data_IF_747856836695
#
_entry.id   IF_747856836695
#
_cell.length_a   1.000
_cell.length_b   1.000
_cell.length_c   1.000
_cell.angle_alpha   90.00
_cell.angle_beta   90.00
_cell.angle_gamma   90.00
#
_symmetry.space_group_name_H-M   'P 1'
#
loop_
_entity.id
_entity.type
_entity.pdbx_description
1 polymer ?
#
# COMPACT_ATOMS: atom_id res chain seq x y z
N UNK A 1 33.82 -75.56 -13.57
CA UNK A 1 34.03 -76.28 -12.33
C UNK A 1 33.75 -75.41 -11.38
N UNK A 2 33.25 -75.78 -10.63
CA UNK A 2 32.42 -75.34 -8.60
C UNK A 2 32.61 -74.24 -8.14
N UNK A 3 31.16 -73.93 -7.55
CA UNK A 3 30.75 -73.43 -6.28
C UNK A 3 31.77 -73.92 -4.90
N UNK A 4 31.56 -73.24 -4.13
CA UNK A 4 30.30 -73.26 -2.98
C UNK A 4 30.94 -71.37 -2.44
N UNK A 5 29.76 -71.44 -1.67
CA UNK A 5 28.81 -71.42 -0.68
C UNK A 5 27.97 -70.57 -0.30
N UNK A 6 26.65 -71.14 -0.11
CA UNK A 6 25.94 -71.28 1.04
C UNK A 6 24.93 -69.53 1.33
N UNK A 7 23.86 -69.22 1.32
CA UNK A 7 23.52 -68.62 2.37
C UNK A 7 22.33 -69.44 3.13
N UNK A 8 21.51 -68.50 4.10
CA UNK A 8 20.76 -69.03 5.16
C UNK A 8 19.60 -67.91 5.23
N UNK A 9 18.63 -67.99 4.43
CA UNK A 9 17.34 -66.93 4.63
C UNK A 9 16.48 -67.56 5.32
N UNK A 10 15.76 -66.70 6.53
CA UNK A 10 14.88 -66.93 7.62
C UNK A 10 13.53 -66.07 7.52
N UNK A 11 12.30 -66.67 7.25
CA UNK A 11 11.14 -66.00 7.16
C UNK A 11 10.47 -65.47 8.37
N UNK A 12 9.58 -64.55 7.96
CA UNK A 12 8.36 -64.04 8.25
C UNK A 12 7.80 -64.41 9.25
N UNK A 13 7.33 -62.88 10.15
CA UNK A 13 6.26 -62.53 9.99
C UNK A 13 5.75 -63.01 11.63
N UNK A 14 4.98 -61.63 12.19
CA UNK A 14 3.76 -61.10 13.14
C UNK A 14 3.91 -61.98 14.53
N UNK A 15 4.03 -60.61 15.38
CA UNK A 15 2.85 -60.30 16.49
C UNK A 15 2.71 -59.02 17.20
N UNK A 16 1.66 -58.42 16.89
CA UNK A 16 0.82 -57.21 17.92
C UNK A 16 1.26 -57.21 19.51
N UNK A 17 1.68 -56.27 20.11
CA UNK A 17 1.47 -56.37 21.40
C UNK A 17 1.39 -54.95 21.67
N UNK A 18 0.43 -54.86 22.17
CA UNK A 18 -0.06 -53.32 22.45
C UNK A 18 0.85 -52.57 23.47
N UNK A 19 1.09 -51.04 22.87
CA UNK A 19 1.69 -50.51 24.47
C UNK A 19 0.67 -48.96 24.39
N UNK A 20 -0.23 -48.60 25.05
CA UNK A 20 -0.87 -47.42 26.05
C UNK A 20 -0.69 -46.28 25.28
N UNK A 21 -2.01 -45.52 24.96
CA UNK A 21 -1.85 -44.32 24.47
C UNK A 21 -1.47 -43.48 25.18
N UNK A 22 -0.29 -42.22 24.49
CA UNK A 22 0.05 -41.40 24.89
C UNK A 22 -1.12 -40.39 23.85
N UNK A 23 -2.09 -39.82 24.57
CA UNK A 23 -3.12 -38.56 23.74
C UNK A 23 -1.66 -37.33 23.82
N UNK A 24 -1.40 -37.19 22.60
CA UNK A 24 -0.53 -36.59 22.21
C UNK A 24 -1.12 -35.09 21.75
N UNK A 25 -1.57 -34.42 23.26
CA UNK A 25 -2.07 -33.10 23.22
C UNK A 25 -0.91 -32.12 22.24
N UNK A 26 -0.99 -32.20 20.94
CA UNK A 26 -0.46 -30.66 20.09
C UNK A 26 -1.13 -29.85 20.56
N UNK A 27 -0.01 -28.90 21.58
CA UNK A 27 -0.27 -27.66 21.95
C UNK A 27 -0.59 -27.18 20.51
N UNK A 28 -1.41 -26.31 20.29
CA UNK A 28 -1.76 -25.10 19.90
C UNK A 28 -0.85 -24.35 20.10
N UNK A 29 0.03 -24.43 18.52
CA UNK A 29 1.04 -22.82 18.86
C UNK A 29 -0.26 -21.61 18.51
N UNK A 30 -0.72 -21.01 19.38
CA UNK A 30 -1.25 -19.91 19.18
C UNK A 30 -0.17 -19.03 18.70
N UNK A 31 -1.05 -18.64 17.75
CA UNK A 31 -0.02 -17.53 17.01
C UNK A 31 0.51 -16.08 17.66
N UNK A 32 1.33 -16.17 18.85
CA UNK A 32 2.07 -15.05 19.25
C UNK A 32 2.55 -14.01 18.73
N UNK A 33 1.35 -12.81 18.28
CA UNK A 33 0.75 -11.90 17.40
C UNK A 33 1.69 -11.05 16.75
N UNK A 34 2.37 -10.57 15.64
CA UNK A 34 3.17 -10.20 15.14
C UNK A 34 3.88 -9.04 15.92
N UNK A 35 4.72 -8.88 16.64
CA UNK A 35 5.53 -7.76 17.16
C UNK A 35 5.81 -7.02 16.07
N UNK A 36 4.96 -6.35 16.10
CA UNK A 36 5.19 -4.75 14.94
C UNK A 36 6.15 -3.85 15.77
N UNK A 37 6.99 -3.22 15.30
CA UNK A 37 7.49 -1.79 15.40
C UNK A 37 8.82 -1.54 14.06
N UNK A 38 8.60 -0.44 13.49
CA UNK A 38 8.83 1.20 14.34
C UNK A 38 6.72 1.71 14.28
N UNK A 39 5.86 1.38 15.03
CA UNK A 39 5.09 2.38 15.70
C UNK A 39 5.62 3.84 16.62
N UNK A 40 5.07 4.15 16.97
CA UNK A 40 5.25 5.10 17.84
C UNK A 40 5.66 4.71 18.85
N UNK A 41 6.40 5.09 20.15
CA UNK A 41 6.45 5.02 21.67
C UNK A 41 5.16 5.29 22.38
N UNK A 42 5.06 4.83 23.43
CA UNK A 42 3.95 4.98 24.10
C UNK A 42 4.16 6.54 25.02
N UNK A 43 3.36 7.70 24.24
CA UNK A 43 3.77 8.65 24.67
C UNK A 43 4.53 9.72 23.45
N UNK A 44 5.07 9.04 22.54
CA UNK A 44 6.03 9.67 21.82
C UNK A 44 5.45 10.17 20.03
N UNK A 45 6.32 10.92 19.56
CA UNK A 45 6.07 11.48 18.26
C UNK A 45 4.92 10.00 17.50
N UNK A 46 3.88 10.56 16.96
CA UNK A 46 3.12 9.96 15.93
C UNK A 46 2.72 10.28 14.44
N UNK A 47 2.34 9.45 13.32
CA UNK A 47 2.19 9.93 12.28
C UNK A 47 0.86 9.97 12.30
N UNK A 48 0.34 10.68 11.06
CA UNK A 48 -1.43 10.97 11.30
C UNK A 48 -1.99 9.42 10.90
N UNK A 49 -1.24 8.84 9.36
CA UNK A 49 -1.38 7.45 9.25
C UNK A 49 -1.41 6.67 10.17
N UNK A 50 -0.72 6.30 11.34
CA UNK A 50 -0.78 5.57 12.07
C UNK A 50 -1.66 5.84 13.69
N UNK A 51 -2.10 7.20 13.34
CA UNK A 51 -3.09 7.37 14.11
C UNK A 51 -4.59 6.65 13.96
N UNK A 52 -4.71 6.73 12.56
CA UNK A 52 -6.01 6.08 11.83
C UNK A 52 -5.66 4.50 12.47
N UNK A 53 -4.72 4.36 11.51
CA UNK A 53 -4.35 2.51 12.05
C UNK A 53 -5.05 2.02 13.23
N UNK A 54 -3.87 2.94 14.29
CA UNK A 54 -4.84 2.16 15.33
C UNK A 54 -6.22 2.42 16.18
N UNK A 55 -6.86 3.40 15.14
CA UNK A 55 -8.03 3.43 15.45
C UNK A 55 -8.57 2.48 14.53
N UNK A 56 -8.17 2.01 13.53
CA UNK A 56 -8.94 0.70 12.42
C UNK A 56 -8.65 -0.77 13.29
N UNK A 57 -7.51 -0.73 14.26
CA UNK A 57 -6.96 -1.94 14.79
C UNK A 57 -7.95 -2.45 15.63
N UNK A 58 -9.01 -1.76 16.57
CA UNK A 58 -10.01 -1.90 17.11
C UNK A 58 -10.96 -2.11 16.59
N UNK A 59 -11.57 -1.23 15.47
CA UNK A 59 -12.87 -2.12 14.31
C UNK A 59 -12.48 -3.40 13.69
N UNK A 60 -11.24 -3.59 13.06
CA UNK A 60 -10.68 -5.06 13.02
C UNK A 60 -10.89 -5.75 13.96
N UNK A 61 -11.16 -5.62 15.04
CA UNK A 61 -10.94 -6.91 16.13
C UNK A 61 -12.56 -6.84 16.68
N UNK A 62 -13.57 -6.18 16.52
CA UNK A 62 -15.15 -5.61 16.68
C UNK A 62 -14.93 -5.26 18.14
N UNK A 63 -13.70 -4.79 18.60
CA UNK A 63 -14.25 -3.86 20.18
C UNK A 63 -15.25 -3.45 20.43
N UNK A 64 -16.53 -3.61 21.22
CA UNK A 64 -17.04 -3.39 21.52
C UNK A 64 -17.27 -2.15 22.83
N UNK A 65 -18.13 -1.19 22.83
CA UNK A 65 -18.43 -0.13 24.07
C UNK A 65 -18.57 -0.47 25.43
N UNK A 66 -17.39 -0.57 26.75
CA UNK A 66 -18.21 -0.60 27.53
C UNK A 66 -17.49 0.53 28.74
N UNK A 67 -18.19 1.25 29.63
CA UNK A 67 -17.43 1.93 30.51
C UNK A 67 -17.19 1.17 31.93
N UNK A 68 -17.51 -0.05 32.18
CA UNK A 68 -17.54 -0.75 33.30
C UNK A 68 -16.50 -2.35 33.04
N UNK A 69 -16.32 -2.52 31.79
CA UNK A 69 -15.45 -4.10 31.33
C UNK A 69 -14.05 -3.94 31.27
N UNK A 70 -13.07 -4.67 31.06
CA UNK A 70 -11.88 -4.72 31.11
C UNK A 70 -11.25 -3.63 30.13
N UNK A 71 -9.94 -3.44 30.23
CA UNK A 71 -9.96 -2.50 28.71
C UNK A 71 -9.46 -3.06 27.95
N UNK A 72 -9.35 -2.68 26.52
CA UNK A 72 -8.59 -3.16 25.20
C UNK A 72 -6.96 -2.97 25.24
N UNK A 73 -6.51 -4.26 24.65
CA UNK A 73 -5.11 -3.94 23.84
C UNK A 73 -5.42 -3.29 23.01
N UNK A 74 -4.10 -2.14 22.98
CA UNK A 74 -3.44 -2.15 21.16
C UNK A 74 -2.85 -2.60 20.51
N UNK A 75 -2.43 -3.90 20.80
CA UNK A 75 -1.50 -4.48 20.16
C UNK A 75 -0.02 -4.57 20.43
N UNK A 76 0.17 -3.64 21.20
CA UNK A 76 1.83 -3.67 21.59
C UNK A 76 1.96 -3.72 22.83
N UNK A 77 1.07 -4.27 23.65
CA UNK A 77 1.37 -4.51 25.36
C UNK A 77 0.78 -3.54 25.92
N UNK A 78 0.35 -2.46 25.62
CA UNK A 78 -0.59 -1.20 26.24
C UNK A 78 -2.43 -1.58 26.08
N UNK A 79 -2.75 -1.65 27.60
CA UNK A 79 -4.18 -1.33 27.31
C UNK A 79 -5.18 0.24 27.53
N UNK A 80 -6.40 0.33 27.00
CA UNK A 80 -6.93 1.30 27.27
C UNK A 80 -8.32 1.28 27.40
N UNK A 81 -9.04 2.43 27.77
CA UNK A 81 -10.49 1.92 28.33
C UNK A 81 -11.34 1.73 27.07
N UNK A 82 -12.44 0.62 26.67
CA UNK A 82 -13.47 0.57 25.96
C UNK A 82 -14.47 1.96 26.00
N UNK A 83 -14.15 3.15 25.74
CA UNK A 83 -15.19 4.14 25.69
C UNK A 83 -14.69 4.86 24.25
N UNK A 84 -15.04 6.12 24.20
CA UNK A 84 -14.83 7.29 23.11
C UNK A 84 -13.22 7.84 23.26
N UNK A 85 -13.15 8.42 24.48
CA UNK A 85 -11.68 8.75 24.81
C UNK A 85 -10.94 7.51 25.05
N UNK A 86 -11.02 6.87 24.92
CA UNK A 86 -10.41 5.65 25.13
C UNK A 86 -9.51 4.88 23.96
N UNK A 87 -10.37 5.22 23.02
CA UNK A 87 -10.40 5.03 21.64
C UNK A 87 -9.49 6.16 21.04
N UNK A 88 -9.72 6.94 21.56
CA UNK A 88 -8.94 8.44 20.93
C UNK A 88 -7.17 8.37 21.62
N UNK A 89 -7.40 7.62 23.00
CA UNK A 89 -6.02 7.40 23.41
C UNK A 89 -5.68 6.53 23.07
N UNK A 90 -6.17 5.32 22.74
CA UNK A 90 -5.55 3.97 22.10
C UNK A 90 -4.92 4.78 20.53
N UNK A 91 -5.53 5.83 19.89
CA UNK A 91 -5.05 6.05 18.67
C UNK A 91 -4.06 6.83 18.82
N UNK A 92 -4.02 7.52 19.58
CA UNK A 92 -2.69 8.81 19.87
C UNK A 92 -1.49 8.15 20.58
N UNK A 93 -1.74 6.65 20.88
CA UNK A 93 -0.59 6.10 21.35
C UNK A 93 -0.25 6.98 23.07
N UNK A 94 -1.17 7.00 23.70
CA UNK A 94 -1.04 8.29 25.03
C UNK A 94 -0.49 7.32 25.95
N UNK A 95 0.75 7.95 26.98
CA UNK A 95 0.92 7.41 28.31
C UNK A 95 -0.09 7.18 29.31
N UNK A 96 -1.12 7.69 28.80
CA UNK A 96 -2.45 7.47 30.02
C UNK A 96 -3.85 6.82 28.76
N UNK A 97 -4.80 6.76 29.71
CA UNK A 97 -6.17 6.38 28.96
C UNK A 97 -7.00 7.70 29.91
N UNK A 98 -6.87 9.10 29.52
CA UNK A 98 -7.49 10.11 30.00
C UNK A 98 -9.34 10.28 29.89
N UNK A 99 -9.94 10.59 30.35
CA UNK A 99 -11.45 10.88 29.85
C UNK A 99 -11.49 11.78 28.88
N UNK A 100 -13.24 11.73 28.85
CA UNK A 100 -13.34 12.81 27.86
C UNK A 100 -13.46 14.34 28.54
N UNK A 101 -13.28 14.38 29.56
CA UNK A 101 -13.34 15.86 30.02
C UNK A 101 -11.72 16.38 30.27
N UNK A 102 -10.97 15.76 30.48
CA UNK A 102 -9.25 15.69 29.87
C UNK A 102 -9.33 16.33 29.00
N UNK A 103 -9.49 15.81 28.01
CA UNK A 103 -9.22 16.13 26.42
C UNK A 103 -9.65 17.61 26.41
N UNK A 104 -10.50 18.08 26.66
CA UNK A 104 -11.32 19.44 27.08
C UNK A 104 -10.18 20.57 27.71
N UNK A 105 -9.04 19.90 28.00
CA UNK A 105 -7.89 21.00 28.98
C UNK A 105 -6.91 20.75 28.08
N UNK A 106 -7.04 21.56 27.32
CA UNK A 106 -5.89 21.71 26.58
C UNK A 106 -4.40 22.67 26.98
N UNK A 107 -4.67 23.08 28.33
CA UNK A 107 -3.73 24.02 28.98
C UNK A 107 -3.18 23.51 29.59
N UNK A 108 -3.17 22.30 30.21
CA UNK A 108 -2.33 21.23 31.47
C UNK A 108 -2.06 19.85 30.54
N UNK A 109 -2.62 19.65 29.20
CA UNK A 109 -2.40 17.91 28.66
C UNK A 109 -1.73 17.83 27.35
N UNK A 110 -1.03 17.59 26.78
CA UNK A 110 -0.34 17.45 25.56
C UNK A 110 -0.98 17.49 24.35
N UNK A 111 -2.30 18.15 23.96
CA UNK A 111 -2.69 18.29 23.21
C UNK A 111 -3.37 19.77 22.78
N UNK A 112 -3.20 20.21 21.82
CA UNK A 112 -3.54 21.89 21.50
C UNK A 112 -4.79 21.98 20.51
N UNK A 113 -5.55 23.25 20.67
CA UNK A 113 -6.58 23.41 19.53
C UNK A 113 -6.05 23.56 18.06
N UNK A 114 -7.00 22.86 17.19
CA UNK A 114 -6.69 22.68 15.76
C UNK A 114 -6.57 24.45 15.63
N UNK A 115 -5.72 25.02 14.90
CA UNK A 115 -5.41 26.42 14.28
C UNK A 115 -6.33 26.15 13.11
N UNK A 116 -7.21 27.24 12.98
CA UNK A 116 -8.19 27.62 11.52
C UNK A 116 -9.39 27.10 12.07
N UNK A 117 -9.20 26.74 13.87
CA UNK A 117 -11.10 25.71 13.92
C UNK A 117 -11.47 24.50 13.37
N UNK A 118 -12.66 24.01 13.39
CA UNK A 118 -13.36 23.30 12.59
C UNK A 118 -12.74 22.38 11.15
N UNK A 119 -12.54 23.53 10.15
CA UNK A 119 -11.70 23.78 8.82
C UNK A 119 -10.35 23.45 9.10
N UNK A 120 -9.87 23.95 9.99
CA UNK A 120 -8.42 23.46 9.84
C UNK A 120 -8.56 22.02 10.16
N UNK A 121 -9.36 20.79 10.34
CA UNK A 121 -8.75 19.43 10.66
C UNK A 121 -7.89 18.90 9.78
N UNK A 122 -7.25 17.97 10.10
CA UNK A 122 -6.60 17.11 9.58
C UNK A 122 -6.23 15.98 10.10
N UNK A 123 -5.99 15.08 8.92
CA UNK A 123 -6.57 13.56 9.84
C UNK A 123 -5.69 13.04 10.88
N UNK A 124 -6.31 12.38 11.71
CA UNK A 124 -5.90 12.17 13.01
C UNK A 124 -5.70 12.82 14.45
N UNK A 125 -6.55 14.43 13.47
CA UNK A 125 -7.38 14.96 15.24
C UNK A 125 -8.08 14.71 15.52
N UNK A 126 -9.11 15.43 16.95
CA UNK A 126 -10.30 14.96 17.62
C UNK A 126 -11.00 16.05 17.32
N UNK A 127 -11.85 15.51 17.50
CA UNK A 127 -12.89 16.67 17.93
C UNK A 127 -13.82 16.19 19.03
N UNK A 128 -13.50 16.90 20.44
CA UNK A 128 -14.20 17.12 21.81
C UNK A 128 -15.07 17.81 22.44
N UNK A 129 -16.38 17.36 22.88
CA UNK A 129 -17.77 18.09 23.50
C UNK A 129 -17.70 17.55 24.57
N UNK A 130 -19.00 18.13 25.37
CA UNK A 130 -19.42 17.72 27.12
C UNK A 130 -19.70 16.52 26.66
N UNK A 131 -18.82 15.23 27.17
CA UNK A 131 -19.17 13.86 27.12
C UNK A 131 -18.66 13.04 26.26
N UNK A 132 -18.41 13.58 25.03
CA UNK A 132 -18.21 12.73 23.90
C UNK A 132 -16.54 13.31 23.22
N UNK A 133 -16.13 12.36 22.45
CA UNK A 133 -14.84 12.66 21.38
C UNK A 133 -14.55 11.92 20.58
N UNK A 134 -14.55 12.17 19.54
CA UNK A 134 -14.06 11.64 18.20
C UNK A 134 -12.84 11.63 17.39
N UNK A 135 -12.26 10.39 16.67
CA UNK A 135 -11.08 10.80 16.29
C UNK A 135 -11.75 11.27 14.19
N UNK A 136 -11.06 12.43 13.77
CA UNK A 136 -11.06 12.80 12.88
C UNK A 136 -10.39 11.97 11.40
N UNK A 137 -11.00 11.62 10.44
CA UNK A 137 -10.24 10.73 9.46
C UNK A 137 -10.27 11.61 8.26
N UNK A 138 -11.57 12.52 7.47
CA UNK A 138 -11.24 13.73 6.32
C UNK A 138 -12.28 13.84 6.08
N UNK A 139 -12.42 15.20 5.25
CA UNK A 139 -13.92 15.68 5.03
C UNK A 139 -14.53 15.11 3.69
N UNK A 140 -16.01 14.72 4.19
CA UNK A 140 -16.80 13.88 2.56
C UNK A 140 -16.20 14.92 1.46
N UNK A 141 -16.14 16.22 1.77
CA UNK A 141 -15.81 16.79 0.59
C UNK A 141 -14.63 17.81 1.28
N UNK A 142 -13.22 17.94 -0.05
CA UNK A 142 -12.16 19.05 0.85
C UNK A 142 -12.76 20.32 0.04
N UNK A 143 -13.31 20.13 -0.38
CA UNK A 143 -13.53 21.97 -1.38
C UNK A 143 -15.15 22.41 -0.47
N UNK A 144 -15.87 21.36 -0.13
CA UNK A 144 -17.20 21.82 0.90
C UNK A 144 -17.28 21.48 2.04
N UNK A 145 -16.50 21.75 3.03
CA UNK A 145 -16.67 20.91 4.05
C UNK A 145 -17.98 20.94 4.83
N UNK A 146 -18.58 22.02 4.63
CA UNK A 146 -20.27 21.61 4.84
C UNK A 146 -20.88 20.54 4.78
N UNK A 147 -20.20 19.33 3.66
CA UNK A 147 -21.07 18.33 3.50
C UNK A 147 -20.31 17.23 4.73
N UNK A 148 -20.21 17.74 5.56
CA UNK A 148 -19.63 16.99 6.80
C UNK A 148 -18.17 16.02 6.81
N UNK A 149 -18.06 15.63 7.90
CA UNK A 149 -16.91 14.49 7.96
C UNK A 149 -16.92 12.87 8.35
N UNK A 150 -15.74 12.70 7.90
CA UNK A 150 -15.70 10.94 8.33
C UNK A 150 -14.77 10.85 9.37
N UNK A 151 -15.50 10.01 10.85
CA UNK A 151 -14.43 10.03 11.65
C UNK A 151 -14.61 8.13 12.11
N UNK A 152 -13.96 8.10 13.58
CA UNK A 152 -14.10 6.96 14.15
C UNK A 152 -14.46 7.64 15.29
N UNK A 153 -15.86 6.70 15.78
CA UNK A 153 -16.58 6.68 17.25
C UNK A 153 -16.89 5.83 17.64
N UNK A 154 -16.86 5.92 18.96
CA UNK A 154 -16.80 4.91 19.66
C UNK A 154 -18.45 5.36 20.88
N UNK A 155 -19.49 5.03 20.78
CA UNK A 155 -21.24 5.83 21.39
C UNK A 155 -21.99 4.91 22.28
N UNK A 156 -21.98 3.76 22.11
CA UNK A 156 -23.10 2.96 22.90
C UNK A 156 -22.55 1.45 23.27
N UNK A 157 -22.73 1.44 24.59
CA UNK A 157 -22.53 0.09 25.83
C UNK A 157 -22.79 -1.09 24.18
N UNK A 158 -21.60 -1.90 24.25
CA UNK A 158 -22.29 -2.98 22.98
C UNK A 158 -22.24 -2.49 21.51
N UNK A 159 -22.00 -1.35 21.13
CA UNK A 159 -21.90 -1.25 19.75
C UNK A 159 -19.98 -1.20 19.58
N UNK A 160 -20.04 -1.75 18.10
CA UNK A 160 -18.40 -1.65 17.99
C UNK A 160 -18.09 -0.27 17.26
N UNK A 161 -16.81 0.06 17.48
CA UNK A 161 -16.33 1.54 17.03
C UNK A 161 -16.93 1.43 15.25
N UNK A 162 -17.46 2.53 15.49
CA UNK A 162 -18.18 3.08 13.86
C UNK A 162 -16.72 3.40 12.90
N UNK A 163 -16.81 3.22 12.09
CA UNK A 163 -15.84 3.69 11.09
C UNK A 163 -16.73 4.47 9.52
N UNK A 164 -15.53 4.68 9.27
CA UNK A 164 -16.15 5.19 7.28
C UNK A 164 -16.56 4.28 6.21
N UNK A 165 -15.86 3.46 6.66
CA UNK A 165 -15.55 2.20 5.17
C UNK A 165 -17.02 1.27 5.68
N UNK A 166 -17.59 0.79 6.72
CA UNK A 166 -18.47 -0.09 7.57
C UNK A 166 -19.50 0.15 7.83
N UNK A 167 -20.22 -0.57 8.43
CA UNK A 167 -21.21 -0.17 9.73
C UNK A 167 -21.18 -0.83 10.26
N UNK A 168 -21.05 -0.56 11.76
CA UNK A 168 -21.27 -1.52 12.98
C UNK A 168 -21.88 -2.11 13.22
N UNK A 169 -21.62 -3.15 14.23
CA UNK A 169 -22.55 -3.94 14.53
C UNK A 169 -24.35 -3.66 15.12
N UNK A 170 -24.51 -2.18 14.91
CA UNK A 170 -25.69 -1.59 15.18
C UNK A 170 -26.15 -1.01 13.92
N UNK A 171 -25.45 -0.93 12.85
CA UNK A 171 -25.92 -0.83 11.48
C UNK A 171 -25.71 1.02 11.43
N UNK A 172 -25.03 2.17 12.62
CA UNK A 172 -24.11 3.30 12.46
C UNK A 172 -22.59 3.42 11.33
N UNK A 173 -22.47 4.44 10.45
CA UNK A 173 -21.33 4.26 10.11
C UNK A 173 -21.05 5.68 10.59
N UNK A 174 -19.42 5.62 10.39
CA UNK A 174 -18.39 6.86 11.42
C UNK A 174 -18.77 8.43 10.32
N UNK A 175 -20.01 8.94 10.48
CA UNK A 175 -19.97 10.11 9.74
C UNK A 175 -20.66 11.13 10.53
N UNK A 176 -20.46 12.70 10.71
CA UNK A 176 -21.06 13.75 11.42
C UNK A 176 -21.23 15.03 10.19
N UNK A 177 -22.71 15.14 10.32
CA UNK A 177 -22.85 16.67 9.90
C UNK A 177 -22.43 18.00 9.91
N UNK A 178 -22.30 18.79 9.03
CA UNK A 178 -21.90 19.93 9.54
C UNK A 178 -22.34 20.56 10.86
N UNK A 179 -23.55 20.62 10.73
CA UNK A 179 -24.47 21.12 12.18
C UNK A 179 -23.43 20.61 13.66
N UNK A 180 -22.87 18.77 13.40
CA UNK A 180 -23.10 18.05 14.62
C UNK A 180 -21.65 18.62 14.43
N UNK A 181 -20.57 18.91 13.56
CA UNK A 181 -19.25 19.44 13.39
C UNK A 181 -19.27 20.53 14.47
N UNK A 182 -19.61 21.63 14.15
CA UNK A 182 -19.85 22.63 15.16
C UNK A 182 -20.63 22.67 16.32
N UNK A 183 -20.62 21.95 16.75
CA UNK A 183 -21.12 21.67 18.21
C UNK A 183 -19.55 21.44 19.00
N UNK A 184 -18.31 20.61 18.11
CA UNK A 184 -17.32 20.33 18.80
C UNK A 184 -16.12 21.05 18.77
N UNK A 185 -15.52 21.18 20.00
CA UNK A 185 -13.91 21.97 19.95
C UNK A 185 -12.55 20.89 19.47
N UNK A 186 -11.96 21.41 18.47
CA UNK A 186 -11.02 20.70 17.36
C UNK A 186 -9.92 20.12 18.30
N UNK A 187 -9.17 19.53 18.35
CA UNK A 187 -7.81 19.15 19.45
C UNK A 187 -7.22 18.48 18.49
N UNK A 188 -5.56 18.59 18.70
CA UNK A 188 -4.64 17.99 18.22
C UNK A 188 -3.63 17.59 19.16
N UNK A 189 -3.30 16.09 19.24
CA UNK A 189 -2.09 15.56 20.17
C UNK A 189 -0.87 16.27 19.68
N UNK A 190 -0.26 17.16 20.71
CA UNK A 190 1.14 18.12 19.98
C UNK A 190 2.20 17.37 19.64
N UNK A 191 2.07 16.00 20.18
CA UNK A 191 3.08 15.00 18.87
C UNK A 191 3.00 14.39 17.50
N UNK A 192 1.36 14.44 17.35
CA UNK A 192 1.52 14.39 16.04
C UNK A 192 2.25 15.29 14.90
N UNK A 193 3.13 14.51 14.30
CA UNK A 193 3.21 14.72 13.31
C UNK A 193 3.30 14.56 11.75
N UNK A 194 2.96 15.48 11.26
CA UNK A 194 2.53 15.30 9.71
C UNK A 194 3.70 13.84 9.03
N UNK A 195 2.98 12.81 8.72
CA UNK A 195 3.44 12.14 7.56
C UNK A 195 4.13 12.28 6.62
N UNK A 196 5.62 12.26 6.81
CA UNK A 196 6.46 12.57 5.94
C UNK A 196 6.04 12.20 4.63
N UNK A 197 5.99 13.30 4.04
CA UNK A 197 5.64 13.00 2.10
C UNK A 197 6.27 11.59 2.14
N UNK A 198 6.22 10.29 2.18
CA UNK A 198 7.03 9.46 1.99
C UNK A 198 6.88 8.91 0.66
N UNK A 199 8.08 8.03 -0.16
CA UNK A 199 7.60 8.12 -1.55
C UNK A 199 6.25 7.32 -1.38
N UNK A 200 5.04 7.86 -1.63
CA UNK A 200 3.88 7.03 -1.14
C UNK A 200 3.48 6.59 -2.64
N UNK A 201 3.96 5.38 -3.22
CA UNK A 201 4.30 4.84 -4.60
C UNK A 201 2.54 4.98 -5.12
N UNK A 202 2.37 4.76 -6.24
CA UNK A 202 1.01 4.31 -6.88
C UNK A 202 0.81 3.09 -7.00
N UNK A 203 -0.61 2.59 -7.31
CA UNK A 203 -0.73 1.23 -7.41
C UNK A 203 0.10 0.51 -8.07
N UNK A 204 0.03 -0.75 -8.25
CA UNK A 204 1.12 -1.56 -9.40
C UNK A 204 -0.53 -2.35 -10.33
N UNK A 205 -0.05 -2.77 -11.17
CA UNK A 205 -0.89 -3.70 -11.84
C UNK A 205 -0.18 -4.84 -12.71
N UNK A 206 -1.24 -5.64 -12.30
CA UNK A 206 -1.29 -7.24 -13.93
C UNK A 206 -2.28 -7.34 -14.24
N UNK A 207 -2.69 -7.34 -15.53
CA UNK A 207 -3.97 -8.56 -15.66
C UNK A 207 -3.36 -9.86 -15.57
N UNK A 208 -4.17 -11.00 -15.64
CA UNK A 208 -3.72 -12.46 -15.52
C UNK A 208 -4.66 -13.26 -15.61
N UNK A 209 -5.23 -14.26 -16.56
CA UNK A 209 -6.35 -15.06 -16.93
C UNK A 209 -8.14 -13.84 -17.14
N UNK A 210 -7.80 -12.86 -17.29
CA UNK A 210 -9.09 -12.18 -17.57
C UNK A 210 -9.01 -11.20 -16.01
N UNK A 211 -8.33 -11.66 -15.34
CA UNK A 211 -8.97 -10.88 -14.05
C UNK A 211 -7.68 -9.29 -13.91
N UNK A 212 -7.99 -8.55 -13.42
CA UNK A 212 -6.79 -7.47 -13.01
C UNK A 212 -6.46 -7.91 -11.42
N UNK A 213 -4.78 -7.94 -11.11
CA UNK A 213 -4.81 -7.69 -9.51
C UNK A 213 -3.64 -6.65 -9.89
N UNK A 214 -4.41 -5.53 -8.73
CA UNK A 214 -4.04 -4.41 -8.54
C UNK A 214 -3.16 -4.23 -7.32
N UNK A 215 -1.89 -4.10 -6.89
CA UNK A 215 -1.56 -3.81 -5.63
C UNK A 215 -1.08 -2.23 -5.07
N UNK A 216 -0.96 -1.95 -3.92
CA UNK A 216 -0.93 -1.04 -3.73
C UNK A 216 -0.90 -1.13 -1.94
N UNK A 217 0.34 0.01 -1.86
CA UNK A 217 0.70 0.56 -0.52
C UNK A 217 -0.19 1.51 0.64
N UNK A 218 -0.54 0.93 1.89
CA UNK A 218 -1.61 1.55 2.19
C UNK A 218 -1.06 2.79 3.38
N UNK A 219 -1.04 3.41 3.93
CA UNK A 219 -0.16 4.59 4.62
C UNK A 219 0.39 4.15 5.69
N UNK A 220 0.45 2.78 6.06
CA UNK A 220 1.01 2.43 7.31
C UNK A 220 2.06 1.44 6.52
N UNK A 221 2.32 1.73 5.23
CA UNK A 221 3.78 0.50 4.57
C UNK A 221 2.97 -0.65 4.54
N UNK A 222 1.86 -1.16 4.65
CA UNK A 222 1.01 -2.52 4.20
C UNK A 222 0.64 -2.61 2.89
N UNK A 223 1.64 -4.07 2.12
CA UNK A 223 0.99 -3.85 0.88
C UNK A 223 -0.25 -4.65 0.93
N UNK A 224 -1.06 -4.35 0.13
CA UNK A 224 -2.33 -4.92 -0.28
C UNK A 224 -3.04 -5.11 -1.87
N UNK A 225 -3.52 -6.20 -2.28
CA UNK A 225 -3.98 -6.40 -3.27
C UNK A 225 -5.22 -6.53 -3.11
N UNK A 226 -5.93 -5.69 -4.23
CA UNK A 226 -7.36 -5.61 -5.06
C UNK A 226 -7.56 -6.44 -6.51
N UNK A 227 -8.45 -7.48 -6.88
CA UNK A 227 -8.99 -8.61 -7.36
C UNK A 227 -10.02 -8.07 -8.01
N UNK A 228 -9.90 -8.04 -9.72
CA UNK A 228 -11.30 -7.52 -10.47
C UNK A 228 -11.13 -8.98 -11.28
N UNK A 229 -12.78 -9.38 -11.11
CA UNK A 229 -13.18 -10.41 -11.65
C UNK A 229 -14.76 -9.89 -12.97
N UNK A 230 -14.48 -11.05 -13.68
CA UNK A 230 -16.21 -10.92 -14.57
C UNK A 230 -17.05 -10.94 -13.39
N UNK A 231 -17.51 -9.31 -12.90
CA UNK A 231 -18.63 -9.10 -11.42
C UNK A 231 -18.60 -8.05 -10.52
N UNK A 232 -16.98 -7.56 -10.50
CA UNK A 232 -16.76 -6.76 -9.83
C UNK A 232 -14.98 -6.76 -9.20
N UNK A 233 -15.16 -6.02 -8.43
CA UNK A 233 -13.80 -5.96 -7.33
C UNK A 233 -14.27 -6.48 -6.33
N UNK A 234 -12.87 -7.12 -5.90
CA UNK A 234 -13.69 -8.16 -4.70
C UNK A 234 -12.91 -7.27 -3.39
N UNK A 235 -12.45 -5.79 -3.49
CA UNK A 235 -11.96 -5.63 -1.94
C UNK A 235 -10.38 -5.92 -1.95
N UNK A 236 -9.52 -4.78 -1.23
CA UNK A 236 -8.45 -4.83 -0.27
C UNK A 236 -7.89 -5.77 0.23
N UNK A 237 -7.02 -6.50 0.24
CA UNK A 237 -6.72 -7.98 0.90
C UNK A 237 -4.99 -7.82 1.12
N UNK A 238 -4.86 -7.64 2.68
CA UNK A 238 -3.50 -8.03 2.86
C UNK A 238 -2.53 -9.10 2.32
N UNK A 239 -1.19 -8.27 2.20
CA UNK A 239 -0.50 -9.56 1.70
C UNK A 239 0.67 -9.24 2.39
N UNK A 240 0.63 -8.39 3.64
CA UNK A 240 1.39 -8.26 4.96
C UNK A 240 2.62 -7.94 4.66
N UNK A 241 3.51 -7.49 5.45
CA UNK A 241 4.88 -6.82 5.35
C UNK A 241 4.95 -5.29 5.30
N UNK A 242 5.97 -4.74 5.34
CA UNK A 242 5.55 -2.79 5.57
C UNK A 242 6.94 -2.63 4.60
N UNK A 243 6.50 -1.75 3.68
CA UNK A 243 7.09 -1.55 2.47
C UNK A 243 6.96 -0.36 2.03
N UNK A 244 7.47 0.07 1.25
CA UNK A 244 7.51 1.39 1.17
C UNK A 244 7.85 1.93 -0.83
N UNK A 245 7.12 3.09 -1.14
CA UNK A 245 7.27 3.26 -2.94
C UNK A 245 6.42 2.95 -3.77
N UNK A 246 6.56 2.61 -4.79
CA UNK A 246 5.66 1.77 -5.62
C UNK A 246 6.13 0.86 -6.01
N UNK A 247 5.59 -0.35 -5.33
CA UNK A 247 5.38 -1.75 -5.82
C UNK A 247 5.87 -2.15 -7.45
N UNK A 248 6.28 -3.25 -7.77
CA UNK A 248 6.49 -3.65 -9.52
C UNK A 248 5.43 -4.70 -9.41
N UNK A 249 5.25 -5.56 -10.47
CA UNK A 249 4.76 -6.74 -10.70
C UNK A 249 4.54 -6.97 -11.96
N UNK A 250 5.03 -7.92 -12.33
CA UNK A 250 5.30 -9.11 -13.53
C UNK A 250 4.44 -10.33 -13.53
N UNK A 251 3.75 -10.28 -14.84
CA UNK A 251 3.01 -11.68 -14.73
C UNK A 251 3.68 -12.40 -16.00
N UNK A 252 4.06 -14.17 -15.55
CA UNK A 252 4.02 -14.91 -16.75
C UNK A 252 4.11 -16.24 -16.83
N UNK A 253 3.88 -17.00 -17.36
CA UNK A 253 3.22 -18.38 -17.17
C UNK A 253 2.53 -18.78 -16.38
N UNK A 254 1.32 -17.95 -15.90
CA UNK A 254 0.41 -18.16 -14.77
C UNK A 254 0.82 -17.67 -13.64
N UNK A 255 1.93 -17.23 -13.14
CA UNK A 255 2.56 -16.42 -12.51
C UNK A 255 2.56 -14.92 -12.28
N UNK A 256 2.24 -14.39 -11.00
CA UNK A 256 2.95 -12.85 -10.99
C UNK A 256 3.31 -13.04 -9.65
N UNK A 257 4.87 -11.61 -10.46
CA UNK A 257 5.83 -11.53 -8.99
C UNK A 257 5.51 -9.90 -8.71
N UNK A 258 5.67 -9.91 -7.25
CA UNK A 258 5.14 -8.72 -6.68
C UNK A 258 6.62 -8.14 -6.21
N UNK A 259 7.11 -7.07 -6.40
CA UNK A 259 8.80 -6.63 -6.29
C UNK A 259 7.99 -4.98 -5.19
N UNK A 260 8.68 -5.36 -3.80
CA UNK A 260 8.82 -3.64 -3.03
C UNK A 260 10.32 -3.68 -2.37
N UNK A 261 10.53 -2.75 -1.80
CA UNK A 261 11.80 -2.42 -1.15
C UNK A 261 10.65 -2.24 0.57
N UNK A 262 11.48 -2.38 1.68
CA UNK A 262 11.43 -1.83 3.04
C UNK A 262 11.41 -0.64 2.65
N UNK A 263 11.43 0.23 4.01
CA UNK A 263 11.58 1.76 4.37
C UNK A 263 13.12 2.06 4.41
N UNK A 264 14.17 0.70 4.44
CA UNK A 264 15.44 0.94 4.35
C UNK A 264 15.92 0.60 3.11
N UNK A 265 14.78 0.90 2.03
CA UNK A 265 15.36 0.46 0.46
C UNK A 265 16.01 -0.77 0.13
N UNK A 266 15.55 -1.76 0.68
CA UNK A 266 16.03 -2.98 0.45
C UNK A 266 15.28 -3.37 -0.18
N UNK A 267 15.02 -4.78 -1.39
CA UNK A 267 14.20 -5.24 -2.55
C UNK A 267 13.93 -6.88 -2.08
N UNK A 268 12.89 -6.94 -2.07
CA UNK A 268 12.12 -7.80 -2.18
C UNK A 268 11.25 -8.44 -2.84
N UNK A 269 10.80 -9.62 -3.15
CA UNK A 269 9.99 -10.54 -4.25
C UNK A 269 9.18 -11.57 -3.40
N UNK A 270 7.96 -11.15 -3.71
CA UNK A 270 6.94 -11.74 -3.49
C UNK A 270 5.93 -12.81 -4.47
N UNK A 271 6.10 -14.25 -4.40
CA UNK A 271 5.71 -14.86 -5.58
C UNK A 271 4.04 -15.33 -5.58
N UNK A 272 2.97 -15.40 -6.67
CA UNK A 272 1.64 -15.83 -6.64
C UNK A 272 1.96 -17.23 -7.44
N UNK A 273 1.90 -17.95 -7.18
CA UNK A 273 1.62 -19.27 -8.30
C UNK A 273 0.39 -20.50 -7.93
N UNK A 274 -0.75 -19.51 -7.12
CA UNK A 274 -1.45 -20.18 -6.67
C UNK A 274 -1.67 -20.33 -4.67
N UNK A 275 -0.67 -20.43 -4.24
CA UNK A 275 -0.37 -19.58 -3.13
C UNK A 275 0.51 -18.24 -3.22
N UNK A 276 0.78 -17.24 -2.40
CA UNK A 276 1.47 -16.47 -2.10
C UNK A 276 3.04 -17.17 -1.33
N UNK A 277 4.30 -17.18 -1.75
CA UNK A 277 5.30 -17.33 -1.20
C UNK A 277 5.59 -16.46 0.23
N UNK A 278 5.94 -16.68 0.65
CA UNK A 278 6.69 -15.37 1.82
C UNK A 278 7.94 -14.72 0.80
N UNK A 279 8.27 -13.75 1.45
CA UNK A 279 9.23 -12.29 1.13
C UNK A 279 10.52 -12.85 1.27
N UNK A 280 11.47 -12.90 0.01
CA UNK A 280 12.29 -13.02 -0.59
C UNK A 280 13.46 -12.01 -0.75
N UNK A 281 14.54 -11.50 0.15
CA UNK A 281 15.38 -10.68 -0.51
C UNK A 281 16.22 -11.05 -1.48
N UNK A 282 15.94 -9.97 -2.66
CA UNK A 282 16.73 -9.70 -3.60
C UNK A 282 18.27 -8.74 -4.02
N UNK A 283 18.64 -8.47 -2.45
CA UNK A 283 19.09 -7.38 -1.87
C UNK A 283 19.23 -5.94 -2.78
N UNK A 284 20.32 -5.19 -2.96
CA UNK A 284 20.61 -4.09 -3.48
C UNK A 284 19.27 -3.01 -1.71
N UNK A 285 20.20 -1.87 -2.26
CA UNK A 285 18.82 -0.40 -1.48
C UNK A 285 18.46 0.62 -2.47
N UNK A 286 17.59 0.51 -2.73
CA UNK A 286 16.79 1.52 -3.54
C UNK A 286 16.20 2.87 -3.21
N UNK A 287 15.50 3.80 -3.50
CA UNK A 287 14.91 4.67 -3.13
C UNK A 287 13.87 4.92 -4.24
N UNK A 288 12.90 6.06 -4.17
CA UNK A 288 11.50 5.56 -4.88
C UNK A 288 10.60 4.41 -4.81
N UNK A 289 10.59 4.44 -6.25
CA UNK A 289 9.09 2.67 -6.08
C UNK A 289 10.68 2.14 -7.52
N UNK A 290 9.86 0.76 -7.64
CA UNK A 290 10.26 0.17 -8.76
C UNK A 290 9.53 -0.03 -10.10
N UNK A 291 10.20 -0.38 -10.87
CA UNK A 291 9.73 -1.10 -12.01
C UNK A 291 10.43 -2.53 -12.73
N UNK A 292 9.46 -3.67 -13.05
CA UNK A 292 9.45 -5.15 -13.48
C UNK A 292 9.32 -5.29 -14.12
N UNK A 293 9.89 -6.24 -15.22
CA UNK A 293 9.65 -7.12 -16.34
C UNK A 293 9.50 -8.05 -16.49
N UNK A 294 9.20 -9.42 -16.66
CA UNK A 294 9.89 -10.68 -17.08
C UNK A 294 9.80 -10.90 -18.58
N UNK A 295 10.88 -11.18 -19.16
CA UNK A 295 10.93 -11.14 -20.63
C UNK A 295 12.37 -12.40 -20.87
N UNK A 296 11.87 -12.89 -22.02
CA UNK A 296 12.88 -14.40 -21.98
C UNK A 296 13.51 -15.22 -20.96
N UNK A 297 12.56 -15.66 -20.15
CA UNK A 297 13.08 -16.61 -18.96
C UNK A 297 13.89 -15.61 -17.97
N UNK A 298 13.70 -14.51 -17.93
CA UNK A 298 14.80 -13.50 -16.99
C UNK A 298 13.97 -12.41 -15.78
N UNK A 299 14.10 -12.05 -15.10
CA UNK A 299 13.23 -10.88 -14.45
C UNK A 299 14.41 -9.89 -14.23
N UNK A 300 14.08 -8.73 -14.82
CA UNK A 300 14.56 -7.49 -14.78
C UNK A 300 14.07 -6.24 -13.67
N UNK A 301 14.68 -6.00 -12.75
CA UNK A 301 13.99 -5.14 -11.84
C UNK A 301 14.96 -4.04 -11.83
N UNK A 302 14.42 -2.78 -11.82
CA UNK A 302 14.49 -1.71 -12.25
C UNK A 302 14.58 -0.65 -11.08
N UNK A 303 15.28 0.14 -10.21
CA UNK A 303 15.07 1.24 -8.98
C UNK A 303 16.14 1.76 -9.26
N UNK A 304 15.74 3.20 -8.58
CA UNK A 304 17.05 4.07 -8.09
C UNK A 304 17.64 4.16 -6.47
N UNK A 305 19.36 4.25 -7.05
CA UNK A 305 19.86 4.08 -6.15
C UNK A 305 19.72 4.74 -5.14
N UNK A 306 20.53 5.15 -3.45
CA UNK A 306 20.77 6.60 -3.27
C UNK A 306 21.56 7.53 -3.42
N UNK A 307 22.50 7.46 -4.93
CA UNK A 307 23.09 8.18 -5.01
C UNK A 307 22.03 8.75 -6.60
N UNK A 308 21.10 8.56 -7.09
CA UNK A 308 19.86 9.57 -7.69
C UNK A 308 20.41 8.34 -9.40
N UNK A 309 20.84 7.08 -9.40
CA UNK A 309 21.24 6.55 -10.25
C UNK A 309 20.27 5.13 -10.80
N UNK A 310 19.92 4.77 -11.76
CA UNK A 310 19.20 4.07 -12.83
C UNK A 310 20.08 2.72 -12.12
N UNK A 311 19.58 1.68 -11.33
CA UNK A 311 19.95 0.40 -11.11
C UNK A 311 19.07 -0.66 -11.60
N UNK A 312 19.81 -1.79 -11.91
CA UNK A 312 18.89 -3.20 -12.40
C UNK A 312 19.65 -4.74 -11.59
N UNK A 313 18.69 -5.12 -11.13
CA UNK A 313 18.87 -6.36 -10.58
C UNK A 313 18.06 -7.40 -11.98
N UNK A 314 19.04 -8.46 -12.33
CA UNK A 314 18.81 -9.62 -13.44
C UNK A 314 18.44 -10.94 -12.53
N UNK A 315 17.73 -11.64 -12.82
CA UNK A 315 17.78 -12.87 -12.34
C UNK A 315 17.79 -13.48 -13.64
N UNK A 316 18.73 -14.74 -13.68
CA UNK A 316 17.86 -15.84 -14.35
C UNK A 316 18.46 -17.27 -14.22
N UNK A 317 18.10 -18.09 -14.69
CA UNK A 317 18.06 -19.85 -14.24
C UNK A 317 19.80 -19.67 -13.39
N UNK A 318 19.88 -19.70 -11.87
CA UNK A 318 20.51 -20.22 -11.00
C UNK A 318 21.04 -19.12 -9.98
N UNK A 319 19.97 -17.90 -10.42
CA UNK A 319 20.05 -16.80 -9.23
C UNK A 319 20.06 -15.59 -9.74
N UNK A 320 19.61 -13.97 -8.42
CA UNK A 320 19.84 -12.94 -8.73
C UNK A 320 21.45 -12.97 -9.06
N UNK A 321 21.56 -11.50 -9.63
CA UNK A 321 22.84 -11.46 -10.25
C UNK A 321 23.54 -10.34 -9.57
N UNK A 322 22.41 -9.67 -8.74
CA UNK A 322 23.22 -8.46 -8.34
C UNK A 322 22.36 -7.10 -8.92
N UNK A 323 22.75 -5.62 -8.26
CA UNK A 323 22.12 -4.79 -8.60
C UNK A 323 23.31 -4.40 -9.03
N UNK A 324 23.61 -3.56 -10.40
CA UNK A 324 24.26 -3.31 -11.45
C UNK A 324 23.70 -1.49 -11.65
N UNK A 325 24.29 -0.11 -11.91
CA UNK A 325 24.19 0.96 -12.25
C UNK A 325 24.46 1.06 -13.72
N UNK A 326 23.18 1.59 -14.24
CA UNK A 326 23.05 2.24 -15.46
C UNK A 326 23.22 3.65 -15.80
N UNK A 327 23.55 4.02 -14.64
CA UNK A 327 23.86 5.46 -14.40
C UNK A 327 22.91 6.85 -14.28
N UNK A 328 23.10 7.40 -14.90
CA UNK A 328 21.71 8.96 -15.08
C UNK A 328 21.71 9.79 -14.12
N UNK A 329 20.99 10.84 -14.09
CA UNK A 329 20.63 10.86 -12.78
C UNK A 329 18.88 11.53 -12.97
N UNK A 330 18.19 10.66 -12.12
CA UNK A 330 17.20 10.31 -12.34
C UNK A 330 16.39 10.24 -10.91
N UNK A 331 14.59 10.74 -10.56
CA UNK A 331 14.42 10.77 -9.86
C UNK A 331 12.85 9.79 -9.42
N UNK A 332 12.03 9.69 -8.47
CA UNK A 332 10.86 8.48 -8.94
C UNK A 332 10.53 7.28 -8.90
N UNK A 333 9.58 6.72 -9.33
CA UNK A 333 9.28 5.55 -10.31
C UNK A 333 9.46 5.28 -11.55
N UNK A 334 10.75 4.11 -11.86
CA UNK A 334 10.79 4.21 -13.25
C UNK A 334 10.07 3.53 -14.09
N UNK A 335 9.34 3.37 -14.93
CA UNK A 335 8.15 2.38 -16.02
C UNK A 335 9.82 2.00 -16.67
N UNK A 336 8.67 0.39 -17.09
CA UNK A 336 9.39 -0.56 -18.15
C UNK A 336 8.43 -0.53 -18.81
N UNK A 337 8.89 -1.31 -20.34
CA UNK A 337 8.04 -1.68 -20.91
C UNK A 337 9.42 -3.05 -21.59
N UNK A 338 8.25 -4.26 -22.50
CA UNK A 338 9.07 -5.32 -23.13
C UNK A 338 8.07 -4.97 -24.49
N UNK A 339 9.21 -5.44 -25.46
CA UNK A 339 8.67 -5.72 -26.74
C UNK A 339 9.57 -6.53 -27.80
N UNK A 340 9.72 -7.66 -28.50
CA UNK A 340 10.26 -7.97 -29.59
C UNK A 340 11.45 -8.23 -29.24
N UNK A 341 12.25 -8.60 -27.69
CA UNK A 341 13.24 -9.21 -27.10
C UNK A 341 13.98 -7.34 -26.71
N UNK A 342 13.07 -6.02 -26.59
CA UNK A 342 13.55 -5.22 -26.39
C UNK A 342 12.77 -4.71 -25.09
N UNK A 343 13.87 -3.98 -24.55
CA UNK A 343 12.85 -3.15 -23.05
C UNK A 343 13.17 -1.94 -23.13
N UNK A 344 12.33 -0.90 -22.82
CA UNK A 344 12.41 0.87 -22.33
C UNK A 344 11.69 0.99 -21.08
N UNK A 345 13.19 1.66 -20.72
CA UNK A 345 12.81 2.41 -19.27
C UNK A 345 12.88 3.35 -19.29
N UNK A 346 11.74 4.62 -18.35
CA UNK A 346 11.72 5.49 -19.14
C UNK A 346 11.38 6.01 -17.17
N UNK A 347 12.14 7.21 -16.93
CA UNK A 347 12.61 7.62 -15.49
C UNK A 347 13.01 9.20 -16.08
N UNK A 348 12.35 10.23 -15.23
CA UNK A 348 12.33 11.27 -15.27
C UNK A 348 13.46 11.82 -14.02
N UNK A 349 14.45 12.76 -14.39
CA UNK A 349 15.24 13.60 -13.63
C UNK A 349 14.86 14.69 -12.52
N UNK A 350 15.43 14.76 -11.35
CA UNK A 350 14.73 15.74 -10.26
C UNK A 350 14.11 16.98 -10.69
N UNK A 351 14.20 17.11 -11.97
CA UNK A 351 13.94 18.42 -12.50
C UNK A 351 12.53 18.38 -13.42
N UNK A 352 12.17 16.91 -13.52
CA UNK A 352 10.75 16.57 -13.59
C UNK A 352 10.68 15.95 -15.15
N UNK A 353 11.64 16.65 -16.32
CA UNK A 353 11.96 15.98 -17.27
C UNK A 353 12.35 14.65 -17.74
N UNK A 354 11.63 13.78 -18.63
CA UNK A 354 11.63 12.42 -18.77
C UNK A 354 12.36 12.15 -19.95
N UNK A 355 12.83 10.64 -19.89
CA UNK A 355 14.30 10.22 -20.75
C UNK A 355 13.21 8.96 -21.13
N UNK A 356 13.66 8.61 -21.85
CA UNK A 356 14.06 6.45 -22.42
C UNK A 356 15.41 6.09 -22.37
N UNK A 357 15.70 5.51 -21.68
CA UNK A 357 16.65 4.29 -22.19
C UNK A 357 16.36 2.97 -22.77
N UNK A 358 17.01 2.69 -23.73
CA UNK A 358 16.82 1.14 -24.32
C UNK A 358 17.53 0.25 -24.13
N UNK A 359 17.25 -1.19 -23.90
CA UNK A 359 18.00 -2.09 -24.13
C UNK A 359 17.63 -3.23 -25.68
N UNK A 360 18.66 -3.21 -26.25
CA UNK A 360 18.20 -3.86 -27.56
C UNK A 360 19.73 -4.94 -27.84
N UNK A 361 20.22 -5.34 -26.64
CA UNK A 361 21.65 -6.45 -26.37
C UNK A 361 22.74 -5.21 -26.48
N UNK A 362 22.61 -4.10 -26.29
CA UNK A 362 22.89 -2.95 -25.67
C UNK A 362 22.30 -2.01 -24.80
N UNK A 363 22.69 -1.07 -23.92
CA UNK A 363 21.79 0.06 -23.48
C UNK A 363 22.36 1.29 -24.44
N UNK A 364 21.28 2.25 -24.51
CA UNK A 364 21.34 3.43 -25.13
C UNK A 364 21.89 4.48 -24.44
N UNK A 365 22.45 5.41 -25.19
CA UNK A 365 22.47 6.74 -24.01
C UNK A 365 20.30 7.09 -23.54
N UNK A 366 20.59 8.28 -22.69
CA UNK A 366 19.84 8.80 -22.34
C UNK A 366 19.08 9.50 -23.36
N UNK A 367 17.47 9.61 -23.73
CA UNK A 367 16.99 10.44 -24.59
C UNK A 367 16.02 11.25 -23.68
N UNK A 368 15.75 12.28 -23.91
CA UNK A 368 14.55 13.27 -23.56
C UNK A 368 13.42 12.84 -24.38
N UNK A 369 12.39 12.84 -23.93
CA UNK A 369 11.17 12.88 -24.84
C UNK A 369 10.32 13.63 -24.30
N UNK A 370 10.80 15.09 -23.75
CA UNK A 370 10.31 16.27 -23.14
C UNK A 370 9.22 15.86 -21.98
N UNK A 371 8.51 17.27 -21.84
CA UNK A 371 7.49 17.05 -20.53
C UNK A 371 8.38 17.45 -19.08
N UNK A 372 7.41 17.62 -18.57
CA UNK A 372 7.98 17.85 -16.92
C UNK A 372 6.53 17.23 -16.07
N UNK A 373 7.07 16.16 -15.19
CA UNK A 373 6.17 15.53 -14.37
C UNK A 373 6.77 14.94 -13.01
N UNK A 374 5.96 15.21 -11.79
CA UNK A 374 5.95 14.80 -10.29
C UNK A 374 5.80 13.02 -10.31
N UNK A 375 6.76 12.78 -9.20
CA UNK A 375 6.32 11.41 -8.79
C UNK A 375 6.58 10.34 -9.58
N UNK A 376 6.05 9.65 -10.11
CA UNK A 376 6.83 8.23 -11.24
C UNK A 376 6.12 7.93 -12.34
N UNK A 377 6.46 7.18 -13.05
CA UNK A 377 6.05 7.12 -14.84
C UNK A 377 5.22 5.56 -14.48
N UNK A 378 4.18 5.80 -15.11
CA UNK A 378 3.95 4.40 -15.44
C UNK A 378 3.78 3.95 -17.44
N UNK A 379 4.09 2.93 -18.24
CA UNK A 379 4.43 2.95 -19.46
C UNK A 379 3.50 1.32 -19.97
N UNK A 380 3.25 1.42 -20.98
CA UNK A 380 3.09 0.23 -22.05
C UNK A 380 3.05 -0.11 -23.12
N UNK A 381 3.76 -0.56 -24.08
CA UNK A 381 4.15 -0.88 -25.28
C UNK A 381 2.54 -1.53 -25.87
N UNK A 382 1.90 -1.52 -26.78
CA UNK A 382 0.90 -1.70 -27.65
C UNK A 382 0.68 -1.12 -29.01
N UNK A 383 0.35 -2.07 -29.38
CA UNK A 383 -0.33 -1.81 -31.45
C UNK A 383 0.99 -1.39 -32.08
N UNK A 384 2.50 -0.78 -31.66
CA UNK A 384 3.72 -0.62 -32.48
C UNK A 384 3.58 0.74 -31.82
N UNK A 385 2.75 1.58 -30.45
CA UNK A 385 3.01 2.16 -30.14
C UNK A 385 3.55 2.51 -27.99
N UNK A 386 4.43 3.79 -27.99
CA UNK A 386 4.66 4.00 -26.64
C UNK A 386 3.67 4.54 -26.26
N UNK A 387 3.10 4.11 -25.07
CA UNK A 387 2.64 5.00 -24.28
C UNK A 387 3.04 5.58 -22.79
N UNK A 388 3.37 7.04 -22.47
CA UNK A 388 3.90 6.70 -20.96
C UNK A 388 3.09 7.69 -20.68
N UNK A 389 2.93 7.26 -19.69
CA UNK A 389 2.34 8.36 -18.33
C UNK A 389 2.77 8.94 -17.11
N UNK A 390 2.32 10.37 -16.97
CA UNK A 390 3.07 11.00 -15.32
C UNK A 390 2.03 11.56 -15.00
N UNK A 391 2.38 11.96 -13.70
CA UNK A 391 1.56 13.31 -12.82
C UNK A 391 2.12 14.67 -13.48
N UNK A 392 1.42 15.85 -14.12
CA UNK A 392 1.75 17.21 -14.27
C UNK A 392 2.00 17.95 -13.05
N UNK A 393 2.74 19.00 -13.12
CA UNK A 393 2.77 19.75 -11.57
C UNK A 393 1.53 20.09 -11.19
N UNK A 394 0.66 20.35 -12.08
CA UNK A 394 -0.81 20.77 -11.67
C UNK A 394 -1.64 19.40 -10.74
N UNK A 395 -0.89 18.34 -10.95
CA UNK A 395 -1.81 17.08 -10.35
C UNK A 395 -2.45 16.25 -11.16
N UNK A 396 -2.61 16.94 -12.68
CA UNK A 396 -3.04 15.84 -13.50
C UNK A 396 -2.83 14.78 -14.17
N UNK A 397 -2.98 13.75 -14.81
CA UNK A 397 -2.56 13.08 -15.37
C UNK A 397 -2.61 13.38 -16.55
N UNK A 398 -1.17 12.92 -17.08
CA UNK A 398 -0.74 13.35 -18.74
C UNK A 398 0.10 12.36 -19.73
N UNK A 399 -0.27 12.27 -20.81
CA UNK A 399 0.33 11.10 -21.53
C UNK A 399 1.12 11.42 -22.88
N UNK A 400 2.13 10.83 -22.98
CA UNK A 400 2.93 11.18 -24.01
C UNK A 400 2.80 9.65 -24.90
N UNK A 401 2.66 9.95 -26.49
CA UNK A 401 2.17 8.34 -27.06
C UNK A 401 3.49 9.08 -28.24
N UNK A 402 4.46 8.07 -28.50
CA UNK A 402 5.06 7.81 -29.19
C UNK A 402 4.38 6.69 -30.50
N UNK A 403 4.83 7.11 -31.94
CA UNK A 403 4.20 6.37 -32.92
C UNK A 403 5.39 6.49 -33.96
N UNK A 404 5.52 5.55 -35.12
CA UNK A 404 6.88 5.45 -35.94
C UNK A 404 6.11 7.14 -36.75
N UNK A 405 7.44 7.96 -36.58
CA UNK A 405 7.71 9.13 -36.39
C UNK A 405 8.12 10.11 -35.32
N UNK A 406 7.87 9.71 -33.81
CA UNK A 406 8.55 10.53 -33.12
C UNK A 406 7.43 10.26 -31.56
N UNK A 407 8.08 11.29 -30.59
CA UNK A 407 6.41 11.32 -29.54
C UNK A 407 5.97 12.89 -30.53
N UNK A 408 4.94 12.60 -29.24
CA UNK A 408 3.54 13.33 -30.09
C UNK A 408 3.69 14.74 -29.07
N UNK A 409 4.44 14.46 -27.81
CA UNK A 409 4.22 15.65 -26.83
C UNK A 409 2.96 15.03 -25.73
N UNK A 410 3.23 15.62 -24.58
CA UNK A 410 2.55 15.30 -23.69
C UNK A 410 1.49 16.58 -23.93
N UNK A 411 -0.04 15.54 -23.42
CA UNK A 411 -1.15 15.87 -23.25
C UNK A 411 -1.96 15.55 -21.96
N UNK A 412 -2.62 16.41 -21.31
CA UNK A 412 -3.20 16.41 -20.34
C UNK A 412 -4.83 15.41 -20.58
N UNK A 413 -4.75 14.39 -19.61
CA UNK A 413 -6.07 13.63 -19.67
C UNK A 413 -6.84 13.77 -18.63
N UNK A 414 -6.80 14.80 -17.40
CA UNK A 414 -6.90 15.71 -16.52
C UNK A 414 -7.23 14.44 -15.01
N UNK A 415 -8.23 15.28 -14.44
CA UNK A 415 -8.33 14.35 -13.00
C UNK A 415 -7.52 15.53 -12.25
N UNK A 416 -7.28 14.49 -10.64
CA UNK A 416 -6.81 15.49 -9.70
C UNK A 416 -6.29 14.17 -8.70
N UNK A 417 -4.62 13.86 -9.31
CA UNK A 417 -3.92 12.44 -9.27
C UNK A 417 -2.69 13.08 -8.45
N UNK A 418 -1.84 11.71 -7.68
CA UNK A 418 -1.03 11.72 -6.83
C UNK A 418 -0.55 10.71 -6.95
N UNK A 419 1.43 10.70 -6.66
CA UNK A 419 2.17 9.10 -6.81
C UNK A 419 2.49 8.59 -8.30
N UNK A 420 2.35 7.98 -8.55
CA UNK A 420 2.43 6.86 -9.82
C UNK A 420 1.25 6.16 -10.21
N UNK A 421 1.29 6.79 -11.37
CA UNK A 421 0.30 5.86 -12.19
C UNK A 421 0.69 4.64 -12.60
N UNK A 422 0.07 3.41 -12.48
CA UNK A 422 0.09 2.07 -12.94
C UNK A 422 -0.87 1.94 -14.63
N UNK A 423 -0.30 1.16 -15.37
CA UNK A 423 -0.47 0.98 -17.27
C UNK A 423 -1.10 -0.49 -16.85
N UNK A 424 -2.19 -1.35 -17.70
CA UNK A 424 -2.06 -2.57 -18.35
C UNK A 424 -2.62 -2.27 -19.41
N UNK A 425 -2.06 -3.37 -20.50
CA UNK A 425 -2.64 -3.03 -21.72
C UNK A 425 -2.78 -4.90 -22.11
N UNK A 426 -4.39 -4.88 -22.70
CA UNK A 426 -5.50 -6.29 -23.10
C UNK A 426 -6.24 -5.67 -24.35
N UNK A 427 -6.34 -6.61 -25.30
CA UNK A 427 -7.59 -6.93 -25.66
C UNK A 427 -7.84 -5.80 -26.99
N UNK A 428 -7.05 -4.84 -26.58
CA UNK A 428 -6.85 -3.46 -27.84
C UNK A 428 -7.11 -2.26 -26.82
N UNK A 429 -7.26 -2.35 -25.10
CA UNK A 429 -7.27 -1.59 -24.20
C UNK A 429 -6.24 -1.85 -23.82
N UNK A 430 -6.16 -0.34 -23.09
CA UNK A 430 -5.18 -0.06 -21.61
C UNK A 430 -6.28 0.32 -20.47
N UNK A 431 -5.51 0.31 -19.39
CA UNK A 431 -6.46 0.85 -17.79
C UNK A 431 -5.38 1.32 -17.43
N UNK A 432 -5.24 2.96 -16.81
CA UNK A 432 -4.74 3.55 -15.87
C UNK A 432 -5.39 3.51 -15.05
N UNK A 433 -4.73 2.75 -13.26
CA UNK A 433 -4.69 3.52 -12.48
C UNK A 433 -4.19 4.30 -11.74
N UNK A 434 -4.33 5.61 -10.93
CA UNK A 434 -4.06 5.81 -10.23
C UNK A 434 -4.66 6.65 -8.78
N UNK A 435 -4.10 6.97 -8.02
CA UNK A 435 -4.27 8.00 -6.50
C UNK A 435 -4.76 9.16 -6.61
N UNK A 436 -5.83 9.55 -5.88
CA UNK A 436 -6.35 10.77 -5.63
C UNK A 436 -5.06 11.35 -4.50
N UNK A 437 -4.47 12.77 -4.03
CA UNK A 437 -4.01 12.85 -2.78
C UNK A 437 -4.58 12.55 -1.83
N UNK A 438 -5.93 12.08 -1.74
CA UNK A 438 -6.37 11.57 -0.76
C UNK A 438 -6.37 9.75 -0.34
N UNK A 439 -5.69 9.25 -1.16
CA UNK A 439 -5.14 7.75 -1.11
C UNK A 439 -6.42 6.90 -2.21
N UNK A 440 -7.47 7.65 -2.86
CA UNK A 440 -8.27 6.68 -3.11
C UNK A 440 -7.70 5.91 -4.91
N UNK A 441 -8.01 5.35 -5.24
CA UNK A 441 -7.49 4.64 -6.13
C UNK A 441 -8.44 4.33 -7.28
N UNK A 442 -8.54 5.24 -8.60
CA UNK A 442 -9.39 5.12 -9.35
C UNK A 442 -8.57 4.48 -10.42
N UNK A 443 -9.43 4.36 -11.73
CA UNK A 443 -9.15 3.52 -12.89
C UNK A 443 -10.06 4.28 -13.76
N UNK A 444 -8.85 4.35 -15.19
CA UNK A 444 -9.36 5.42 -16.35
C UNK A 444 -9.02 4.36 -17.73
N UNK A 445 -10.10 4.19 -18.85
CA UNK A 445 -9.96 2.78 -19.73
C UNK A 445 -9.60 3.69 -21.16
N UNK A 446 -9.09 3.41 -21.63
CA UNK A 446 -8.78 3.93 -23.45
C UNK A 446 -8.99 2.45 -24.17
N UNK A 447 -10.28 2.53 -24.69
CA UNK A 447 -10.64 1.99 -25.88
C UNK A 447 -11.35 2.48 -27.21
N UNK A 448 -10.64 3.18 -27.41
CA UNK A 448 -10.97 4.78 -29.04
C UNK A 448 -11.43 5.86 -28.29
N UNK A 449 -11.55 6.06 -26.87
CA UNK A 449 -11.95 7.27 -26.24
C UNK A 449 -11.58 6.60 -24.98
N UNK A 450 -11.23 8.04 -24.26
CA UNK A 450 -10.91 7.63 -22.65
C UNK A 450 -12.37 7.56 -21.95
N UNK A 451 -12.53 6.52 -20.80
CA UNK A 451 -13.48 6.77 -19.83
C UNK A 451 -13.20 7.99 -18.99
N UNK A 452 -14.51 8.28 -18.26
CA UNK A 452 -14.21 8.76 -16.92
C UNK A 452 -13.54 7.75 -15.86
N UNK A 453 -13.32 8.97 -14.78
CA UNK A 453 -12.55 8.20 -13.90
C UNK A 453 -13.75 7.41 -13.07
N UNK A 454 -13.55 6.01 -12.25
CA UNK A 454 -13.60 5.38 -11.63
C UNK A 454 -13.05 4.81 -10.26
N UNK A 455 -13.49 5.16 -9.42
CA UNK A 455 -13.24 4.25 -7.96
C UNK A 455 -13.12 3.12 -7.95
N UNK A 456 -11.89 2.56 -7.24
CA UNK A 456 -12.07 0.98 -6.97
C UNK A 456 -12.02 0.73 -6.12
N UNK A 457 -12.08 1.97 -5.20
CA UNK A 457 -12.05 1.56 -3.76
C UNK A 457 -10.73 1.97 -3.15
N UNK A 458 -10.55 1.47 -1.55
CA UNK A 458 -8.74 1.45 -0.97
C UNK A 458 -8.33 3.05 -0.50
N UNK A 459 -7.51 3.31 0.38
CA UNK A 459 -7.30 4.31 0.55
C UNK A 459 -5.03 3.86 0.17
N UNK A 460 -4.62 4.34 -0.52
CA UNK A 460 -3.24 4.27 -0.78
C UNK A 460 -2.07 5.45 0.27
N UNK A 461 -1.16 5.09 0.86
CA UNK A 461 -0.59 5.98 1.51
C UNK A 461 -0.38 7.30 0.23
#
# INVERSE_FOLDING_TARGET
MNRPSLGWRLLSATLATALIGTVGVTASVVATGDAALAASSVGGPITRSETLERAQYWVDRSITYTQTGPWASDGSGKTYRRDCSGLVSMAWHLSSSPVTRDFQDTQNNPWSVVTGGIDGFQPGDAMVKDGHIELFVGWVDASDHRQGAYVYSFNSNGETVQNPYADSNYGNRGRNSWSDLQTYTPIRYDKIVDDVASDVGGPAVVRANGEYHVFGISPSGQLSQNTWRPGGWLGWESLGGTVAGTPAVTYHDGQYDVFARSPRGVVYQKTWNGTWSDWKSIGGIVEGGLGAVYANGEYHVFGISPSGQLSQNTWRPGGWLGWESLGGTVAGTPAVTYHDGQYDVFARSPRGVVYQKTWNGTWSDWKSIGGIVEGGLGAVYANGEYHVFGISPSGQLSQNTWRPGGWLGWESLGGTVAGTPAVTYHDGQYDVFARSPRGVVYQKTWNGTWSDWKSIGGILG
#
